data_IF_904560769095
#
_entry.id   IF_904560769095
#
_cell.length_a   1.000
_cell.length_b   1.000
_cell.length_c   1.000
_cell.angle_alpha   90.00
_cell.angle_beta   90.00
_cell.angle_gamma   90.00
#
_symmetry.space_group_name_H-M   'P 1'
#
loop_
_entity.id
_entity.type
_entity.pdbx_description
1 polymer ?
#
# COMPACT_ATOMS: atom_id res chain seq x y z
N UNK A 1 25.02 24.22 3.82
CA UNK A 1 24.80 25.50 3.74
C UNK A 1 23.11 25.58 3.20
N UNK A 2 22.05 26.54 3.61
CA UNK A 2 20.97 26.61 3.09
C UNK A 2 21.01 28.10 1.95
N UNK A 3 19.87 27.35 0.73
CA UNK A 3 19.29 28.30 0.47
C UNK A 3 17.53 28.51 -0.07
N UNK A 4 17.32 29.61 0.57
CA UNK A 4 16.07 29.83 1.07
C UNK A 4 15.03 30.10 -0.41
N UNK A 5 13.86 29.02 -0.21
CA UNK A 5 13.23 29.62 -1.67
C UNK A 5 12.18 30.54 -1.46
N UNK A 6 12.45 32.00 -1.82
CA UNK A 6 11.28 32.81 -1.71
C UNK A 6 10.28 32.99 -2.47
N UNK A 7 8.81 33.06 -2.01
CA UNK A 7 7.60 32.97 -2.89
C UNK A 7 7.12 34.23 -2.27
N UNK A 8 7.43 34.61 -3.46
CA UNK A 8 6.59 36.05 -3.68
C UNK A 8 5.05 35.69 -4.45
N UNK A 9 4.40 36.09 -3.48
CA UNK A 9 3.03 36.49 -4.26
C UNK A 9 2.71 37.75 -4.38
N UNK A 10 2.73 38.64 -5.58
CA UNK A 10 2.12 39.73 -5.73
C UNK A 10 0.90 39.31 -6.54
N UNK A 11 -0.39 40.39 -5.85
CA UNK A 11 -1.68 39.87 -5.91
C UNK A 11 -1.86 41.41 -6.28
N UNK A 12 -1.89 41.44 -7.92
CA UNK A 12 -2.06 42.83 -8.74
C UNK A 12 -3.76 42.73 -8.26
N UNK A 13 -4.61 43.80 -7.26
CA UNK A 13 -5.43 43.81 -7.05
C UNK A 13 -6.01 45.40 -7.75
N UNK A 14 -6.15 45.56 -9.00
CA UNK A 14 -7.09 46.68 -9.69
C UNK A 14 -8.89 46.45 -9.77
N UNK A 15 -8.93 47.70 -8.99
CA UNK A 15 -10.88 47.65 -8.88
C UNK A 15 -11.10 47.96 -10.31
N UNK A 16 -12.16 47.67 -10.77
CA UNK A 16 -13.88 47.72 -11.22
C UNK A 16 -14.35 47.19 -12.42
N UNK A 17 -15.63 47.23 -11.97
CA UNK A 17 -16.71 46.40 -12.50
C UNK A 17 -17.64 44.89 -12.63
N UNK A 18 -18.33 44.82 -11.79
CA UNK A 18 -19.70 43.54 -11.87
C UNK A 18 -19.86 43.35 -13.07
N UNK A 19 -19.67 42.51 -13.24
CA UNK A 19 -20.20 41.19 -14.74
C UNK A 19 -19.42 40.85 -15.53
N UNK A 20 -18.11 40.58 -14.93
CA UNK A 20 -17.15 39.19 -16.09
C UNK A 20 -16.27 38.27 -15.12
N UNK A 21 -16.88 37.23 -15.00
CA UNK A 21 -16.00 36.73 -14.67
C UNK A 21 -14.64 36.27 -15.45
N UNK A 22 -13.70 36.53 -15.18
CA UNK A 22 -12.17 35.92 -15.45
C UNK A 22 -11.69 35.18 -14.81
N UNK A 23 -11.89 33.68 -15.22
CA UNK A 23 -10.23 33.14 -14.73
C UNK A 23 -8.94 33.54 -14.38
N UNK A 24 -8.61 33.33 -13.19
CA UNK A 24 -6.91 33.87 -12.87
C UNK A 24 -6.30 32.95 -13.74
N UNK A 25 -5.43 33.75 -14.58
CA UNK A 25 -4.34 34.25 -15.40
C UNK A 25 -2.78 33.89 -14.67
N UNK A 26 -2.39 32.69 -14.45
CA UNK A 26 -0.93 32.59 -13.81
C UNK A 26 -0.02 32.49 -14.09
N UNK A 27 0.55 33.18 -14.76
CA UNK A 27 2.20 33.14 -15.46
C UNK A 27 3.21 32.83 -14.57
N UNK A 28 3.86 31.61 -14.65
CA UNK A 28 5.06 31.66 -14.02
C UNK A 28 6.04 31.76 -15.00
N UNK A 29 6.93 32.80 -14.52
CA UNK A 29 8.62 33.33 -15.34
C UNK A 29 9.40 31.88 -14.17
N UNK A 30 9.84 31.32 -15.02
CA UNK A 30 11.25 29.69 -14.40
C UNK A 30 12.29 30.80 -14.71
N UNK A 31 12.94 30.62 -13.41
CA UNK A 31 14.27 31.46 -13.63
C UNK A 31 15.48 30.51 -13.21
N UNK A 32 15.83 30.24 -14.19
CA UNK A 32 16.99 28.99 -14.26
C UNK A 32 18.14 28.98 -13.85
N UNK A 33 18.41 28.73 -12.56
CA UNK A 33 20.14 28.62 -12.15
C UNK A 33 20.11 27.53 -12.02
N UNK A 34 20.96 26.98 -13.30
CA UNK A 34 22.08 25.51 -13.57
C UNK A 34 23.22 25.33 -11.97
N UNK A 35 22.54 24.02 -11.94
CA UNK A 35 23.34 23.38 -10.69
C UNK A 35 22.46 22.05 -10.33
N UNK A 36 22.25 20.93 -11.25
CA UNK A 36 22.00 20.09 -11.40
C UNK A 36 22.35 19.02 -10.52
N UNK A 37 22.12 18.87 -9.17
CA UNK A 37 22.46 17.46 -8.09
C UNK A 37 21.23 16.49 -8.77
N UNK A 38 21.59 15.27 -8.78
CA UNK A 38 20.94 14.03 -9.51
C UNK A 38 20.24 13.70 -8.36
N UNK A 39 18.84 14.35 -8.17
CA UNK A 39 17.90 13.60 -7.11
C UNK A 39 16.83 12.79 -8.05
N UNK A 40 17.41 11.40 -8.33
CA UNK A 40 16.22 10.61 -8.89
C UNK A 40 15.29 10.70 -7.68
N UNK A 41 14.08 11.18 -8.53
CA UNK A 41 12.59 11.05 -8.13
C UNK A 41 12.17 10.14 -8.16
N UNK A 42 12.44 9.14 -7.13
CA UNK A 42 11.57 7.65 -6.57
C UNK A 42 10.11 7.95 -7.23
N UNK A 43 9.83 7.75 -8.25
CA UNK A 43 8.44 6.96 -8.53
C UNK A 43 7.88 6.14 -7.56
N UNK A 44 6.72 7.10 -6.29
CA UNK A 44 6.07 6.37 -5.80
C UNK A 44 4.52 5.35 -6.09
N UNK A 45 4.40 4.08 -6.15
CA UNK A 45 3.58 2.89 -6.65
C UNK A 45 2.60 3.05 -5.66
N UNK A 46 1.33 3.18 -6.49
CA UNK A 46 0.20 2.70 -5.87
C UNK A 46 -0.61 1.80 -5.98
N UNK A 47 -1.24 0.35 -5.65
CA UNK A 47 -1.82 -0.65 -6.60
C UNK A 47 -3.28 -1.07 -5.84
N UNK A 48 -4.14 -1.34 -6.86
CA UNK A 48 -5.30 -1.42 -6.48
C UNK A 48 -4.81 -3.35 -6.38
N UNK A 49 -5.89 -3.63 -5.40
CA UNK A 49 -5.88 -5.13 -4.89
C UNK A 49 -7.68 -5.22 -4.97
N UNK A 50 -8.24 -5.89 -5.53
CA UNK A 50 -9.51 -6.16 -6.47
C UNK A 50 -10.25 -7.67 -5.70
N UNK A 51 -11.23 -7.28 -4.79
CA UNK A 51 -11.74 -9.20 -4.81
C UNK A 51 -13.25 -8.82 -5.27
N UNK A 52 -13.22 -9.81 -6.65
CA UNK A 52 -14.66 -10.30 -7.33
C UNK A 52 -15.49 -11.09 -6.50
N UNK A 53 -16.49 -10.66 -5.61
CA UNK A 53 -17.63 -11.27 -5.05
C UNK A 53 -18.89 -11.65 -6.17
N UNK A 54 -19.34 -13.11 -6.07
CA UNK A 54 -20.97 -13.03 -6.61
C UNK A 54 -21.73 -12.07 -6.83
N UNK A 55 -22.54 -11.71 -7.79
CA UNK A 55 -23.51 -10.25 -7.33
C UNK A 55 -24.53 -10.85 -6.46
N UNK A 56 -24.97 -11.86 -6.26
CA UNK A 56 -25.77 -12.44 -5.54
C UNK A 56 -25.47 -12.05 -3.76
N UNK A 57 -24.42 -12.00 -3.43
CA UNK A 57 -23.34 -11.98 -1.88
C UNK A 57 -23.14 -10.07 -1.56
N UNK A 58 -23.09 -10.13 -0.41
CA UNK A 58 -23.04 -8.55 0.12
C UNK A 58 -21.71 -9.14 0.63
N UNK A 59 -20.97 -8.10 0.25
CA UNK A 59 -19.26 -8.11 0.11
C UNK A 59 -19.26 -7.86 1.56
N UNK A 60 -18.75 -8.80 2.60
CA UNK A 60 -18.37 -9.17 4.07
C UNK A 60 -17.07 -7.84 4.21
N UNK A 61 -16.70 -8.02 5.48
CA UNK A 61 -15.73 -7.09 6.13
C UNK A 61 -14.11 -8.08 5.55
N UNK A 62 -13.32 -7.60 5.19
CA UNK A 62 -11.90 -8.42 4.71
C UNK A 62 -10.97 -8.06 5.49
N UNK A 63 -10.27 -9.04 5.70
CA UNK A 63 -9.16 -9.09 6.68
C UNK A 63 -7.48 -8.91 5.75
N UNK A 64 -6.82 -8.24 5.71
CA UNK A 64 -5.46 -8.93 4.96
C UNK A 64 -4.42 -8.32 5.57
N UNK A 65 -2.94 -8.30 4.86
CA UNK A 65 -1.68 -7.65 5.92
C UNK A 65 -1.03 -7.55 4.50
N UNK A 66 -0.22 -6.39 4.71
CA UNK A 66 0.83 -6.07 3.55
C UNK A 66 2.01 -5.34 4.54
N UNK A 67 3.22 -5.79 4.79
CA UNK A 67 4.50 -5.20 5.69
C UNK A 67 4.29 -5.14 6.51
N UNK A 68 3.22 -6.19 7.32
CA UNK A 68 2.92 -6.14 8.88
C UNK A 68 1.94 -4.80 9.12
N UNK A 69 1.20 -4.10 8.12
CA UNK A 69 0.28 -3.31 8.52
C UNK A 69 -1.14 -3.87 7.92
N UNK A 70 -2.35 -3.78 8.70
CA UNK A 70 -3.72 -4.06 8.09
C UNK A 70 -3.83 -3.35 6.90
N UNK A 71 -4.41 -3.99 5.62
CA UNK A 71 -5.28 -3.62 4.60
C UNK A 71 -6.15 -3.44 4.94
N UNK A 72 -6.84 -1.86 4.69
CA UNK A 72 -8.21 -0.97 4.97
C UNK A 72 -8.83 -0.93 3.27
N UNK A 73 -9.91 -2.59 3.45
CA UNK A 73 -10.72 -2.83 2.29
C UNK A 73 -11.62 -1.72 2.20
N UNK A 74 -12.36 -1.21 1.28
CA UNK A 74 -13.30 -0.39 0.86
C UNK A 74 -14.00 -1.05 0.15
N UNK A 75 -15.29 -2.24 0.82
CA UNK A 75 -16.10 -3.19 0.29
C UNK A 75 -14.72 -4.30 -0.24
N UNK A 76 -14.84 -4.19 -1.42
CA UNK A 76 -14.04 -5.61 -2.39
C UNK A 76 -12.45 -4.91 -2.87
N UNK A 77 -12.32 -3.72 -2.36
CA UNK A 77 -10.95 -2.82 -2.73
C UNK A 77 -10.12 -2.52 -1.59
N UNK A 78 -8.44 -2.55 -2.00
CA UNK A 78 -7.44 -2.31 -1.22
C UNK A 78 -6.85 -1.56 -1.90
N UNK A 79 -5.99 -0.15 -1.66
CA UNK A 79 -4.90 0.25 -2.19
C UNK A 79 -3.51 0.02 -1.55
N UNK A 80 -2.50 -0.28 -2.20
CA UNK A 80 -1.32 -0.54 -1.46
C UNK A 80 -0.42 0.75 -1.67
N UNK A 81 0.01 1.14 -0.90
CA UNK A 81 1.12 2.62 -1.09
C UNK A 81 3.15 1.94 -1.19
N UNK A 82 3.47 2.24 -1.99
CA UNK A 82 5.15 2.06 -2.18
C UNK A 82 5.57 2.73 -1.97
N UNK A 83 6.79 3.61 -1.92
CA UNK A 83 7.68 4.02 -1.74
C UNK A 83 8.76 4.29 -2.80
N UNK A 84 8.60 3.05 -4.01
CA UNK A 84 8.78 2.66 -4.92
C UNK A 84 8.21 1.79 -5.89
N UNK A 85 8.26 1.78 -7.15
CA UNK A 85 7.36 0.87 -8.21
C UNK A 85 8.44 -0.57 -7.76
N UNK A 86 7.07 -1.42 -7.69
CA UNK A 86 7.23 -3.17 -7.18
C UNK A 86 7.26 -3.05 -8.59
N UNK A 87 8.00 -4.37 -9.11
CA UNK A 87 8.04 -5.38 -10.54
C UNK A 87 7.45 -6.59 -9.77
N UNK A 88 7.34 -6.71 -8.44
CA UNK A 88 6.47 -7.91 -7.91
C UNK A 88 6.08 -8.00 -6.68
N UNK A 89 5.07 -8.85 -6.65
CA UNK A 89 4.74 -9.01 -4.95
C UNK A 89 4.45 -10.92 -4.87
N UNK A 90 4.44 -11.36 -3.95
CA UNK A 90 4.11 -12.59 -3.28
C UNK A 90 3.29 -12.49 -2.54
N UNK A 91 1.50 -12.94 -2.92
CA UNK A 91 0.60 -12.95 -2.51
C UNK A 91 0.42 -14.19 -1.66
N UNK A 92 -0.50 -14.43 -0.33
CA UNK A 92 -0.59 -15.60 0.30
C UNK A 92 -2.10 -15.51 0.89
N UNK A 93 -2.94 -16.86 0.45
CA UNK A 93 -4.60 -16.46 0.44
C UNK A 93 -4.25 -17.94 1.83
N UNK A 94 -4.53 -17.22 2.94
CA UNK A 94 -4.42 -18.41 3.65
C UNK A 94 -5.56 -18.29 5.14
N UNK A 95 -6.72 -19.43 5.73
CA UNK A 95 -7.33 -18.93 6.95
C UNK A 95 -7.10 -18.33 8.01
N UNK A 96 -5.96 -18.44 8.36
CA UNK A 96 -5.08 -18.40 9.62
C UNK A 96 -3.88 -17.92 9.49
N UNK A 97 -3.11 -17.36 10.31
CA UNK A 97 -1.50 -17.27 10.52
C UNK A 97 -1.69 -17.21 12.46
N UNK A 98 -0.32 -17.84 12.64
CA UNK A 98 0.16 -17.77 13.53
C UNK A 98 1.38 -16.07 14.01
N UNK A 99 1.36 -15.33 15.23
CA UNK A 99 1.55 -14.19 14.35
C UNK A 99 3.34 -14.43 15.87
N UNK A 100 4.46 -13.78 15.43
CA UNK A 100 5.12 -14.21 16.25
C UNK A 100 5.72 -12.63 16.21
N UNK A 101 5.21 -12.05 17.95
CA UNK A 101 5.79 -10.96 18.05
C UNK A 101 7.35 -10.49 19.17
N UNK A 102 7.86 -9.56 18.81
CA UNK A 102 9.12 -9.30 20.02
C UNK A 102 9.18 -7.84 20.83
N UNK A 103 8.57 -8.01 21.80
CA UNK A 103 8.24 -6.13 22.24
C UNK A 103 6.44 -5.96 22.19
N UNK A 104 6.74 -5.02 20.95
CA UNK A 104 5.40 -4.42 20.73
C UNK A 104 5.75 -4.41 19.00
N UNK A 105 6.70 -5.23 18.46
CA UNK A 105 6.51 -5.60 17.03
C UNK A 105 6.38 -6.56 16.50
N UNK A 106 5.62 -7.08 15.35
CA UNK A 106 5.66 -7.92 14.75
C UNK A 106 7.02 -8.47 14.15
N UNK A 107 7.66 -9.73 14.31
CA UNK A 107 8.79 -9.75 13.99
C UNK A 107 8.35 -10.59 12.52
N UNK A 108 7.86 -11.53 12.57
CA UNK A 108 6.83 -12.88 11.45
C UNK A 108 5.69 -12.85 11.84
N UNK A 109 5.22 -13.62 10.58
CA UNK A 109 4.31 -14.04 10.70
C UNK A 109 4.20 -15.67 9.98
N UNK A 110 3.69 -16.87 10.48
CA UNK A 110 3.74 -17.86 10.30
C UNK A 110 2.89 -19.01 9.68
N UNK A 111 2.75 -19.56 8.89
CA UNK A 111 1.91 -20.68 8.55
C UNK A 111 1.39 -21.62 9.69
N UNK A 112 -0.39 -21.95 9.90
CA UNK A 112 -0.84 -22.66 10.82
C UNK A 112 -0.18 -23.96 9.85
N UNK A 113 0.29 -25.12 10.06
CA UNK A 113 0.05 -26.55 8.87
C UNK A 113 -1.06 -26.93 8.98
N UNK A 114 -1.62 -26.92 9.78
CA UNK A 114 -3.45 -28.11 9.91
C UNK A 114 -4.46 -26.62 8.98
N UNK A 115 -3.70 -25.76 8.50
CA UNK A 115 -4.60 -25.27 7.93
C UNK A 115 -4.33 -24.72 6.36
N UNK A 116 -5.57 -24.48 5.33
CA UNK A 116 -4.99 -24.42 4.53
C UNK A 116 -4.22 -23.18 4.04
N UNK A 117 -3.53 -22.75 3.17
CA UNK A 117 -2.96 -21.92 2.05
C UNK A 117 -2.51 -22.12 0.80
N UNK A 118 -2.43 -20.94 -0.38
CA UNK A 118 -2.46 -21.05 -1.63
C UNK A 118 -1.26 -19.25 -1.36
N UNK A 119 -0.21 -19.62 -1.90
CA UNK A 119 0.80 -18.51 -2.64
C UNK A 119 1.24 -18.73 -3.79
N UNK A 120 1.04 -17.62 -4.49
CA UNK A 120 0.96 -16.59 -5.84
C UNK A 120 2.34 -15.57 -5.78
N UNK A 121 3.04 -15.81 -6.94
CA UNK A 121 3.47 -14.83 -7.23
C UNK A 121 2.95 -13.53 -8.38
N UNK A 122 3.22 -12.47 -8.61
CA UNK A 122 2.91 -11.69 -9.14
C UNK A 122 3.38 -10.88 -9.89
N UNK A 123 3.93 -11.19 -10.89
CA UNK A 123 5.18 -10.61 -11.65
C UNK A 123 4.64 -9.25 -13.05
N UNK A 124 5.18 -8.33 -12.61
CA UNK A 124 4.73 -7.16 -13.70
C UNK A 124 6.08 -7.09 -14.78
N UNK A 125 5.11 -7.19 -16.00
CA UNK A 125 5.97 -7.19 -17.42
C UNK A 125 5.44 -6.16 -17.92
N UNK A 126 6.26 -5.01 -18.33
CA UNK A 126 6.24 -3.86 -19.09
C UNK A 126 6.96 -4.09 -20.60
N UNK A 127 5.49 -4.15 -21.10
CA UNK A 127 5.68 -4.61 -22.82
C UNK A 127 6.23 -3.47 -23.68
N UNK A 128 6.99 -3.44 -25.21
CA UNK A 128 7.67 -2.51 -25.60
C UNK A 128 6.75 -1.35 -25.62
N UNK A 129 5.32 -1.45 -25.81
CA UNK A 129 4.29 -0.72 -26.43
C UNK A 129 4.24 0.19 -24.88
N UNK A 130 4.23 -0.02 -24.09
CA UNK A 130 4.12 0.52 -22.94
C UNK A 130 2.71 0.16 -22.08
N UNK A 131 2.59 -1.50 -22.53
CA UNK A 131 1.63 -1.60 -21.86
C UNK A 131 2.31 -2.68 -20.76
N UNK A 132 1.26 -2.53 -19.40
CA UNK A 132 1.52 -3.28 -18.33
C UNK A 132 0.76 -4.66 -18.10
N UNK A 133 1.18 -6.01 -18.14
CA UNK A 133 0.59 -7.39 -17.96
C UNK A 133 1.08 -7.85 -16.35
N UNK A 134 0.76 -8.64 -16.21
CA UNK A 134 0.79 -9.58 -14.74
C UNK A 134 0.85 -10.87 -15.12
N UNK A 135 1.90 -11.04 -14.94
CA UNK A 135 2.04 -12.69 -14.80
C UNK A 135 1.56 -13.23 -13.07
N UNK A 136 0.76 -14.49 -13.77
CA UNK A 136 0.31 -14.98 -11.91
C UNK A 136 1.00 -16.71 -12.17
N UNK A 137 1.75 -16.65 -11.05
CA UNK A 137 2.19 -18.29 -11.18
C UNK A 137 2.11 -18.67 -9.46
N UNK A 138 1.24 -19.88 -9.64
CA UNK A 138 0.70 -20.33 -8.31
C UNK A 138 2.26 -21.41 -7.97
N UNK A 139 2.34 -21.44 -6.33
CA UNK A 139 3.56 -21.97 -5.65
C UNK A 139 2.91 -23.48 -5.59
N UNK A 140 3.74 -24.22 -5.56
CA UNK A 140 2.73 -25.63 -5.40
C UNK A 140 3.10 -25.72 -3.58
N UNK A 141 1.76 -26.66 -3.64
CA UNK A 141 1.62 -26.64 -2.07
C UNK A 141 2.56 -27.04 -0.90
N UNK A 142 3.67 -27.44 -1.14
CA UNK A 142 4.35 -28.29 -0.53
C UNK A 142 5.76 -27.31 -0.35
N UNK A 143 6.01 -26.33 -1.41
CA UNK A 143 7.06 -25.52 -1.04
C UNK A 143 6.73 -24.13 -0.67
N UNK A 144 5.37 -23.96 0.22
CA UNK A 144 4.55 -22.89 0.61
C UNK A 144 5.70 -22.61 2.12
N UNK A 145 6.60 -21.41 2.61
CA UNK A 145 7.36 -21.61 3.53
C UNK A 145 6.40 -22.06 4.60
N UNK A 146 7.03 -22.32 6.13
CA UNK A 146 6.34 -21.65 7.42
C UNK A 146 6.51 -20.51 7.57
N UNK A 147 7.40 -19.58 7.51
CA UNK A 147 7.61 -18.38 7.62
C UNK A 147 7.40 -16.99 6.24
N UNK A 148 6.41 -16.75 6.81
CA UNK A 148 5.78 -15.70 5.51
C UNK A 148 6.81 -14.68 5.15
N UNK A 149 6.80 -14.64 4.30
CA UNK A 149 7.51 -13.52 3.05
C UNK A 149 7.33 -12.13 4.04
N UNK A 150 7.78 -11.17 4.60
CA UNK A 150 7.91 -10.35 5.36
C UNK A 150 7.30 -8.40 4.35
N UNK A 151 7.50 -8.83 2.64
CA UNK A 151 6.46 -7.92 1.79
C UNK A 151 5.53 -8.83 1.13
N UNK A 152 4.96 -10.13 1.60
CA UNK A 152 3.45 -10.64 1.44
C UNK A 152 2.44 -10.04 1.25
N UNK A 153 1.57 -10.01 0.57
CA UNK A 153 0.03 -9.61 0.85
C UNK A 153 -0.59 -10.51 1.39
N UNK A 154 -1.07 -10.93 2.65
CA UNK A 154 -1.78 -11.37 2.53
C UNK A 154 -2.84 -11.62 3.28
N UNK A 155 -4.01 -12.10 2.51
CA UNK A 155 -5.57 -12.06 2.79
C UNK A 155 -6.39 -13.57 3.85
N UNK A 156 -6.61 -13.17 5.04
CA UNK A 156 -7.04 -13.88 6.10
C UNK A 156 -8.06 -14.12 5.04
N UNK A 157 -8.49 -15.38 4.46
CA UNK A 157 -9.82 -15.94 3.42
C UNK A 157 -9.43 -17.68 3.66
N UNK A 158 -10.47 -17.93 3.40
CA UNK A 158 -10.28 -19.68 3.03
C UNK A 158 -10.22 -20.07 1.81
N UNK A 159 -8.61 -20.77 1.29
CA UNK A 159 -8.76 -20.73 0.23
C UNK A 159 -8.91 -21.34 -1.02
N UNK A 160 -10.06 -22.53 -0.19
CA UNK A 160 -10.83 -22.96 -0.99
C UNK A 160 -12.01 -22.67 -2.03
N UNK A 161 -12.33 -21.47 -0.82
CA UNK A 161 -13.38 -20.26 -2.05
C UNK A 161 -12.45 -19.50 -2.97
N UNK A 162 -11.61 -19.05 -3.39
CA UNK A 162 -11.20 -18.17 -4.25
C UNK A 162 -10.82 -19.56 -5.49
N UNK A 163 -12.01 -18.93 -6.28
CA UNK A 163 -11.79 -19.63 -7.91
C UNK A 163 -10.67 -19.76 -8.51
N UNK A 164 -10.02 -18.54 -8.76
CA UNK A 164 -8.95 -17.83 -9.33
C UNK A 164 -8.40 -16.12 -9.60
N UNK A 165 -6.52 -16.59 -9.52
CA UNK A 165 -6.20 -14.83 -9.77
C UNK A 165 -6.00 -14.63 -11.13
N UNK A 166 -6.60 -13.71 -11.32
CA UNK A 166 -7.08 -13.79 -12.92
C UNK A 166 -6.26 -12.23 -13.27
N UNK A 167 -4.99 -12.48 -14.26
CA UNK A 167 -4.43 -10.91 -15.04
C UNK A 167 -5.38 -10.19 -15.35
N UNK A 168 -5.52 -8.99 -14.46
CA UNK A 168 -6.11 -7.86 -15.27
C UNK A 168 -5.81 -7.37 -16.80
N UNK A 169 -6.66 -7.45 -17.82
CA UNK A 169 -7.06 -6.50 -19.09
C UNK A 169 -5.45 -5.59 -19.18
N UNK A 170 -4.91 -6.09 -20.07
CA UNK A 170 -3.51 -4.93 -20.30
C UNK A 170 -3.86 -3.28 -19.99
N UNK A 171 -3.11 -2.61 -18.94
CA UNK A 171 -3.33 -1.55 -18.63
C UNK A 171 -2.31 -0.65 -19.52
N UNK A 172 -2.78 0.16 -20.11
CA UNK A 172 -1.79 1.81 -20.35
C UNK A 172 -1.24 1.90 -19.07
N UNK A 173 -0.23 2.08 -19.19
CA UNK A 173 0.43 3.50 -18.20
C UNK A 173 -0.68 4.50 -18.59
N UNK A 174 -1.61 5.22 -17.24
CA UNK A 174 -2.34 5.90 -17.64
C UNK A 174 -1.72 7.03 -17.05
N UNK A 175 -2.51 8.22 -17.36
CA UNK A 175 -2.35 9.75 -17.52
C UNK A 175 -1.89 9.89 -16.03
N UNK A 176 -1.99 9.56 -14.75
CA UNK A 176 -1.42 9.28 -13.74
C UNK A 176 -0.04 8.68 -13.54
N UNK A 177 1.36 8.91 -13.52
CA UNK A 177 2.16 8.19 -12.98
C UNK A 177 1.98 7.76 -11.84
N UNK A 178 2.31 6.59 -12.00
CA UNK A 178 1.94 5.45 -10.17
C UNK A 178 1.18 4.80 -10.15
N UNK A 179 0.40 4.71 -10.97
CA UNK A 179 -1.25 3.44 -10.42
C UNK A 179 -1.05 2.36 -11.34
N UNK A 180 -1.04 0.92 -10.89
CA UNK A 180 -1.09 -0.02 -11.23
C UNK A 180 -2.43 -0.96 -10.25
N UNK A 181 -3.33 -1.56 -11.55
CA UNK A 181 -4.04 -2.68 -10.48
C UNK A 181 -3.52 -3.69 -10.23
N UNK A 182 -3.50 -4.83 -9.44
CA UNK A 182 -2.78 -5.83 -9.53
C UNK A 182 -3.77 -7.06 -10.24
N UNK A 183 -3.83 -8.36 -10.24
CA UNK A 183 -4.39 -9.37 -10.79
C UNK A 183 -5.53 -9.24 -9.72
N UNK A 184 -6.80 -9.76 -10.16
CA UNK A 184 -7.87 -9.77 -9.33
C UNK A 184 -8.05 -10.78 -8.90
N UNK A 185 -8.39 -11.08 -7.21
CA UNK A 185 -9.03 -12.15 -6.99
C UNK A 185 -10.63 -12.82 -7.34
N UNK A 186 -11.18 -13.82 -7.55
CA UNK A 186 -12.45 -13.90 -7.91
C UNK A 186 -11.98 -15.14 -7.11
N UNK A 187 -14.01 -15.04 -6.27
CA UNK A 187 -14.42 -16.19 -5.45
C UNK A 187 -15.33 -16.71 -5.94
N UNK A 188 -15.61 -18.32 -5.78
CA UNK A 188 -16.17 -18.79 -6.70
C UNK A 188 -17.77 -18.36 -6.14
N UNK A 189 -18.46 -19.33 -7.18
CA UNK A 189 -20.30 -18.41 -7.59
C UNK A 189 -21.29 -19.29 -6.51
N UNK A 190 -20.73 -20.50 -6.69
CA UNK A 190 -21.71 -20.84 -5.24
C UNK A 190 -21.61 -20.61 -3.54
N UNK A 191 -20.96 -20.00 -3.72
CA UNK A 191 -20.74 -19.73 -2.16
C UNK A 191 -21.81 -19.29 -1.58
N UNK A 192 -22.67 -19.43 -0.06
CA UNK A 192 -23.22 -18.56 0.09
C UNK A 192 -23.11 -17.40 1.27
N UNK A 193 -23.91 -16.92 1.72
CA UNK A 193 -23.42 -15.55 2.75
C UNK A 193 -23.37 -15.73 3.91
N UNK A 194 -24.17 -16.82 4.27
CA UNK A 194 -23.64 -17.29 5.77
C UNK A 194 -22.23 -18.44 5.63
N UNK A 195 -21.96 -18.79 4.47
CA UNK A 195 -20.16 -19.55 4.63
C UNK A 195 -19.44 -18.35 4.72
N UNK A 196 -19.50 -17.32 3.78
CA UNK A 196 -18.71 -16.37 3.86
C UNK A 196 -18.81 -15.79 4.89
N UNK A 197 -19.41 -15.14 5.82
CA UNK A 197 -20.10 -14.33 6.94
C UNK A 197 -18.77 -14.94 7.63
N UNK A 198 -18.72 -16.54 8.05
CA UNK A 198 -18.12 -17.54 8.65
C UNK A 198 -16.91 -17.13 8.79
N UNK A 199 -16.81 -17.53 7.41
CA UNK A 199 -15.31 -17.25 7.49
C UNK A 199 -14.58 -16.34 7.23
N UNK A 200 -14.88 -14.89 7.22
CA UNK A 200 -14.35 -13.16 7.63
C UNK A 200 -14.52 -13.30 8.73
N UNK A 201 -15.95 -13.33 9.75
CA UNK A 201 -15.84 -13.86 11.14
C UNK A 201 -14.28 -14.57 11.94
N UNK A 202 -14.02 -15.92 11.48
CA UNK A 202 -13.48 -16.26 11.72
C UNK A 202 -12.02 -15.45 11.67
N UNK A 203 -11.38 -14.92 10.27
CA UNK A 203 -10.09 -14.49 9.66
C UNK A 203 -10.23 -13.39 10.53
N UNK A 204 -11.22 -12.02 10.88
CA UNK A 204 -11.22 -11.64 11.52
C UNK A 204 -10.77 -11.23 13.14
N UNK A 205 -11.29 -12.41 13.92
CA UNK A 205 -10.98 -12.73 15.51
C UNK A 205 -9.28 -13.10 15.58
N UNK A 206 -8.89 -13.84 14.22
CA UNK A 206 -7.56 -14.20 14.07
C UNK A 206 -6.46 -13.21 13.63
N UNK A 207 -7.38 -11.81 13.30
CA UNK A 207 -7.01 -10.26 13.60
C UNK A 207 -7.18 -9.39 14.62
N UNK A 208 -7.68 -9.82 15.37
CA UNK A 208 -7.70 -9.16 16.50
C UNK A 208 -6.96 -8.68 17.44
N UNK A 209 -5.87 -10.21 17.62
CA UNK A 209 -4.22 -10.20 18.36
C UNK A 209 -4.00 -9.23 17.37
N UNK A 210 -3.83 -9.18 16.26
CA UNK A 210 -3.36 -8.10 15.23
C UNK A 210 -3.24 -6.57 15.17
N UNK A 211 -4.48 -6.33 15.74
CA UNK A 211 -5.04 -4.41 16.44
C UNK A 211 -3.57 -4.15 17.53
N UNK A 212 -2.88 -5.36 18.25
CA UNK A 212 -1.96 -4.22 19.34
C UNK A 212 -0.83 -3.85 18.73
N UNK A 213 -0.75 -3.77 17.28
CA UNK A 213 0.34 -3.79 16.32
C UNK A 213 0.72 -2.50 16.21
N UNK A 214 0.38 -1.36 16.17
CA UNK A 214 1.04 -0.09 16.35
C UNK A 214 0.23 0.56 17.25
N UNK A 215 1.22 0.71 18.27
CA UNK A 215 0.84 1.81 19.08
C UNK A 215 2.50 2.15 20.03
N UNK A 216 3.51 2.40 19.22
CA UNK A 216 4.74 3.29 18.80
C UNK A 216 4.76 3.83 17.78
N UNK A 217 4.25 5.41 17.39
CA UNK A 217 5.48 6.33 17.21
C UNK A 217 5.24 7.78 17.20
N UNK A 218 4.30 8.02 18.26
CA UNK A 218 3.58 9.52 18.49
C UNK A 218 4.62 9.46 20.17
N UNK A 219 5.24 8.27 20.72
CA UNK A 219 6.07 8.72 21.81
C UNK A 219 7.77 9.08 21.72
N UNK A 220 8.41 8.30 20.19
CA UNK A 220 9.06 8.46 19.85
C UNK A 220 9.60 9.51 18.73
N UNK A 221 9.13 10.07 18.15
CA UNK A 221 8.54 11.30 18.03
C UNK A 221 9.22 12.41 19.02
N UNK A 222 8.46 12.40 20.36
CA UNK A 222 9.02 13.46 21.43
C UNK A 222 10.39 13.20 21.82
N UNK A 223 10.73 11.75 21.67
CA UNK A 223 11.87 11.32 22.18
C UNK A 223 13.51 11.93 21.33
N UNK A 224 13.66 11.84 20.25
CA UNK A 224 14.05 12.33 19.37
C UNK A 224 13.64 13.74 18.90
N UNK A 225 12.60 14.57 18.98
CA UNK A 225 12.72 16.19 19.65
C UNK A 225 13.08 16.57 20.55
N UNK A 226 13.39 15.99 21.68
CA UNK A 226 14.05 16.47 22.82
C UNK A 226 15.49 16.35 22.90
N UNK A 227 16.26 14.97 22.25
CA UNK A 227 17.48 14.58 22.22
C UNK A 227 18.08 15.96 21.00
N UNK A 228 17.53 15.83 20.06
CA UNK A 228 17.99 17.37 19.42
C UNK A 228 18.49 18.79 19.77
N UNK A 229 17.19 18.75 20.80
CA UNK A 229 17.02 20.56 21.64
C UNK A 229 18.37 19.96 22.55
N UNK A 230 18.96 19.15 23.10
CA UNK A 230 19.86 18.66 24.07
C UNK A 230 21.68 18.84 23.78
N UNK A 231 21.55 18.95 21.90
CA UNK A 231 22.94 19.03 21.78
C UNK A 231 23.45 20.54 21.27
N UNK A 232 22.55 21.22 21.72
CA UNK A 232 22.63 22.81 21.13
C UNK A 232 23.45 23.63 22.38
N UNK A 233 24.65 22.91 22.90
CA UNK A 233 25.81 23.80 24.12
C UNK A 233 25.77 25.00 23.32
N UNK A 234 26.26 25.96 23.75
CA UNK A 234 26.67 27.68 23.61
C UNK A 234 28.59 27.74 23.18
N UNK A 235 28.75 28.29 21.74
CA UNK A 235 29.57 28.23 21.65
C UNK A 235 30.31 29.33 22.70
N UNK A 236 31.32 29.13 23.63
CA UNK A 236 32.18 29.84 24.47
C UNK A 236 33.15 30.62 23.38
N UNK A 237 32.70 32.29 23.60
CA UNK A 237 33.66 32.79 23.11
C UNK A 237 34.93 32.46 24.00
N UNK A 238 35.92 32.27 23.41
CA UNK A 238 37.63 32.59 23.92
C UNK A 238 38.27 34.26 23.35
N UNK A 239 38.22 35.02 24.03
CA UNK A 239 39.24 36.35 24.25
C UNK A 239 40.67 35.48 24.27
#
# INVERSE_FOLDING_TARGET
MNKNIVLILSLLTSWIQPGIVQEPFFTFEKIEDEDTLETSDKEQGSYILRIRFPSTIKVPALCGFYKGYRLDFTNDLCIIKESRHCSSFSMIITEDVTIHWNDHTIDYLEQIPSKKSRMFYLSKNIQKDGLIEWKVEEEKKDDIPSILPKAAIILLFNPDYVNTIEPQPRQKKSLHEGVFSLPLIEIKKDISQKQLDDICKSSWCAAIDIRGIHRRTDVEKKNDALRLISFTRPLKAQL
#
